data_IF_195852530295
#
_entry.id   IF_195852530295
#
_cell.length_a   1.000
_cell.length_b   1.000
_cell.length_c   1.000
_cell.angle_alpha   90.00
_cell.angle_beta   90.00
_cell.angle_gamma   90.00
#
_symmetry.space_group_name_H-M   'P 1'
#
loop_
_entity.id
_entity.type
_entity.pdbx_description
1 polymer ?
#
# COMPACT_ATOMS: atom_id res chain seq x y z
N UNK A 1 27.96 -3.03 -16.84
CA UNK A 1 27.30 -4.21 -16.41
C UNK A 1 25.72 -3.87 -16.52
N UNK A 2 24.67 -3.67 -17.65
CA UNK A 2 23.30 -3.70 -17.64
C UNK A 2 22.64 -4.97 -16.45
N UNK A 3 22.15 -3.82 -15.78
CA UNK A 3 21.59 -4.57 -14.32
C UNK A 3 20.01 -5.55 -15.11
N UNK A 4 19.56 -6.48 -14.84
CA UNK A 4 18.57 -6.95 -15.11
C UNK A 4 17.15 -5.99 -14.25
N UNK A 5 16.19 -6.52 -15.00
CA UNK A 5 14.85 -5.51 -14.65
C UNK A 5 14.77 -5.85 -13.39
N UNK A 6 14.62 -4.25 -12.39
CA UNK A 6 14.42 -4.23 -11.19
C UNK A 6 13.21 -5.12 -10.66
N UNK A 7 13.29 -5.57 -9.59
CA UNK A 7 12.29 -6.64 -9.00
C UNK A 7 11.71 -5.89 -7.65
N UNK A 8 10.49 -5.45 -7.77
CA UNK A 8 9.53 -4.29 -6.91
C UNK A 8 8.49 -5.16 -6.63
N UNK A 9 7.96 -5.20 -5.67
CA UNK A 9 7.39 -6.22 -5.16
C UNK A 9 5.83 -5.38 -4.39
N UNK A 10 4.51 -5.07 -4.32
CA UNK A 10 3.81 -4.35 -3.35
C UNK A 10 3.42 -5.25 -1.71
N UNK A 11 3.41 -4.35 -0.83
CA UNK A 11 2.89 -4.87 0.60
C UNK A 11 1.46 -3.88 0.62
N UNK A 12 0.76 -4.72 0.70
CA UNK A 12 -0.72 -3.51 0.96
C UNK A 12 -1.15 -4.24 2.63
N UNK A 13 -1.20 -2.89 3.27
CA UNK A 13 -1.36 -2.88 4.70
C UNK A 13 -2.80 -2.88 4.81
N UNK A 14 -3.32 -4.37 5.58
CA UNK A 14 -4.59 -4.73 6.05
C UNK A 14 -5.26 -4.75 7.19
N UNK A 15 -3.96 -4.56 8.25
CA UNK A 15 -3.87 -4.90 9.30
C UNK A 15 -5.44 -4.72 10.17
N UNK A 16 -5.83 -3.24 10.32
CA UNK A 16 -5.79 -2.40 10.83
C UNK A 16 -7.39 -2.78 11.16
N UNK A 17 -7.45 -2.38 12.90
CA UNK A 17 -8.95 -2.43 13.75
C UNK A 17 -10.72 -1.64 12.87
N UNK A 18 -10.02 -0.57 11.87
CA UNK A 18 -10.90 0.39 11.59
C UNK A 18 -11.86 0.76 12.73
N UNK A 19 -11.06 1.48 13.67
CA UNK A 19 -12.16 1.67 15.29
C UNK A 19 -12.83 2.95 14.72
N UNK A 20 -12.71 3.94 13.80
CA UNK A 20 -13.45 5.08 13.28
C UNK A 20 -14.96 4.46 12.75
N UNK A 21 -14.90 2.96 12.44
CA UNK A 21 -15.85 2.12 11.27
C UNK A 21 -16.61 1.41 12.13
N UNK A 22 -16.03 1.49 13.46
CA UNK A 22 -16.21 -0.17 14.21
C UNK A 22 -18.50 0.48 14.37
N UNK A 23 -18.66 -1.07 14.30
CA UNK A 23 -18.54 -2.39 14.64
C UNK A 23 -17.91 -2.76 13.17
N UNK A 24 -18.09 -2.16 11.92
CA UNK A 24 -17.54 -2.92 11.03
C UNK A 24 -16.29 -2.78 10.27
N UNK A 25 -15.75 -3.20 9.30
CA UNK A 25 -14.39 -3.11 9.09
C UNK A 25 -14.71 -2.67 7.62
N UNK A 26 -13.93 -1.42 7.48
CA UNK A 26 -13.75 -0.58 6.71
C UNK A 26 -13.53 -1.43 5.31
N UNK A 27 -12.18 -2.28 5.18
CA UNK A 27 -11.74 -3.05 4.21
C UNK A 27 -12.54 -4.15 3.47
N UNK A 28 -14.00 -4.59 4.50
CA UNK A 28 -14.89 -5.43 3.95
C UNK A 28 -15.96 -4.42 3.66
N UNK A 29 -16.21 -3.56 3.40
CA UNK A 29 -17.27 -2.58 2.98
C UNK A 29 -17.25 -2.55 1.59
N UNK A 30 -18.53 -2.67 1.00
CA UNK A 30 -18.74 -2.69 -0.52
C UNK A 30 -18.64 -1.40 -1.29
N UNK A 31 -18.01 -1.06 -1.93
CA UNK A 31 -17.66 -0.29 -2.72
C UNK A 31 -17.80 -0.89 -4.35
N UNK A 32 -19.06 -0.38 -5.16
CA UNK A 32 -19.23 -0.89 -6.45
C UNK A 32 -19.34 -2.81 -6.63
N UNK A 33 -19.61 -2.69 -5.51
CA UNK A 33 -20.36 -4.36 -5.20
C UNK A 33 -18.87 -5.02 -4.78
N UNK A 34 -17.73 -4.52 -4.99
CA UNK A 34 -16.44 -5.60 -3.99
C UNK A 34 -16.22 -4.83 -2.86
N UNK A 35 -15.50 -6.08 -2.19
CA UNK A 35 -15.04 -5.05 -0.62
C UNK A 35 -13.91 -4.08 -0.83
N UNK A 36 -13.41 -2.90 -0.09
CA UNK A 36 -12.84 -2.42 -0.56
C UNK A 36 -11.15 -2.83 -0.61
N UNK A 37 -10.63 -3.67 -0.22
CA UNK A 37 -9.62 -4.22 -0.06
C UNK A 37 -9.66 -4.95 -1.39
N UNK A 38 -10.57 -5.27 -1.98
CA UNK A 38 -10.89 -6.34 -3.26
C UNK A 38 -9.89 -4.93 -4.14
N UNK A 39 -10.47 -4.00 -4.53
CA UNK A 39 -10.00 -3.18 -5.32
C UNK A 39 -8.69 -2.78 -5.15
N UNK A 40 -8.51 -2.80 -4.21
CA UNK A 40 -6.68 -2.13 -3.97
C UNK A 40 -5.69 -3.35 -4.45
N UNK A 41 -6.32 -4.36 -3.86
CA UNK A 41 -5.68 -5.33 -4.52
C UNK A 41 -5.36 -5.86 -5.60
N UNK A 42 -6.84 -5.74 -6.27
CA UNK A 42 -6.71 -5.98 -8.01
C UNK A 42 -6.17 -4.50 -8.96
N UNK A 43 -6.03 -3.19 -8.45
CA UNK A 43 -4.95 -2.37 -9.08
C UNK A 43 -3.43 -2.99 -8.66
N UNK A 44 -3.42 -3.49 -7.52
CA UNK A 44 -1.84 -3.49 -7.16
C UNK A 44 -1.78 -5.22 -8.18
N UNK A 45 -2.12 -5.58 -8.42
CA UNK A 45 -2.20 -7.05 -9.63
C UNK A 45 -2.11 -6.61 -10.73
N UNK A 46 -2.90 -5.49 -10.96
CA UNK A 46 -2.88 -5.15 -12.61
C UNK A 46 -1.57 -4.20 -13.00
N UNK A 47 -0.90 -3.93 -11.94
CA UNK A 47 0.90 -3.16 -12.40
C UNK A 47 2.08 -3.98 -12.94
N UNK A 48 3.22 -3.55 -12.81
CA UNK A 48 3.99 -4.31 -13.28
C UNK A 48 4.65 -4.76 -11.89
N UNK A 49 4.33 -4.74 -10.97
CA UNK A 49 4.64 -4.82 -9.19
C UNK A 49 4.03 -6.41 -8.91
N UNK A 50 5.46 -7.44 -8.82
CA UNK A 50 5.03 -9.06 -8.62
C UNK A 50 5.86 -8.96 -7.55
N UNK A 51 5.68 -9.80 -6.54
CA UNK A 51 4.66 -10.11 -5.81
C UNK A 51 3.44 -9.22 -5.00
N UNK A 52 2.35 -9.31 -5.24
CA UNK A 52 1.53 -8.77 -4.53
C UNK A 52 1.17 -9.66 -3.24
N UNK A 53 1.75 -8.85 -1.92
CA UNK A 53 1.58 -9.52 -0.16
C UNK A 53 0.63 -8.33 0.66
N UNK A 54 -0.41 -9.16 1.17
CA UNK A 54 -1.35 -8.71 1.64
C UNK A 54 -0.68 -8.45 2.99
N UNK A 55 -0.85 -7.79 3.90
CA UNK A 55 -0.50 -8.16 5.44
C UNK A 55 -1.91 -7.65 6.35
N UNK A 56 -2.44 -8.59 6.75
CA UNK A 56 -3.90 -9.03 7.48
C UNK A 56 -3.39 -9.06 9.12
N UNK A 57 -4.68 -8.66 9.79
CA UNK A 57 -4.30 -8.72 10.75
C UNK A 57 -5.61 -8.69 12.09
N UNK A 58 -6.49 -8.06 12.31
CA UNK A 58 -7.49 -7.44 12.89
C UNK A 58 -8.89 -8.93 12.79
N UNK A 59 -9.06 -8.51 11.12
CA UNK A 59 -10.42 -9.32 10.65
C UNK A 59 -9.64 -10.14 9.32
N UNK A 60 -8.74 -10.82 9.40
CA UNK A 60 -7.70 -11.92 8.63
C UNK A 60 -8.66 -12.53 8.23
N UNK A 61 -9.37 -13.21 8.59
CA UNK A 61 -10.69 -14.47 8.27
C UNK A 61 -10.89 -13.58 6.99
N UNK A 62 -12.09 -12.67 7.15
CA UNK A 62 -13.09 -11.59 6.23
C UNK A 62 -12.20 -11.18 5.02
N UNK A 63 -10.59 -11.05 5.15
CA UNK A 63 -10.09 -10.47 4.39
C UNK A 63 -9.44 -11.59 3.26
N UNK A 64 -9.06 -12.80 4.31
CA UNK A 64 -8.73 -13.34 3.15
C UNK A 64 -10.11 -14.02 2.61
N UNK A 65 -11.07 -14.39 2.77
CA UNK A 65 -12.39 -14.66 1.94
C UNK A 65 -12.34 -13.31 1.19
N UNK A 66 -12.59 -11.75 0.96
CA UNK A 66 -13.05 -11.15 0.41
C UNK A 66 -11.13 -11.12 -0.91
N UNK A 67 -10.05 -11.78 -0.85
CA UNK A 67 -9.67 -11.90 -1.49
C UNK A 67 -9.35 -13.22 -2.44
N UNK A 68 -10.79 -14.09 -2.15
CA UNK A 68 -10.45 -15.08 -2.71
C UNK A 68 -10.40 -15.06 -3.86
N UNK A 69 -9.37 -15.76 -4.79
CA UNK A 69 -9.39 -16.15 -6.15
C UNK A 69 -8.24 -15.21 -6.77
N UNK A 70 -7.73 -13.92 -5.91
CA UNK A 70 -6.91 -13.08 -6.44
C UNK A 70 -5.34 -13.73 -6.50
N UNK A 71 -4.63 -13.71 -7.40
CA UNK A 71 -2.99 -13.99 -7.08
C UNK A 71 -2.30 -12.94 -5.80
N UNK A 72 -2.33 -13.32 -4.72
CA UNK A 72 -2.00 -12.45 -3.93
C UNK A 72 -1.47 -13.51 -2.52
N UNK A 73 -0.13 -12.86 -1.97
CA UNK A 73 0.18 -14.11 -0.81
C UNK A 73 -0.41 -12.95 0.69
N UNK A 74 -1.08 -13.90 0.96
CA UNK A 74 -1.58 -13.36 2.45
C UNK A 74 -0.24 -13.64 3.38
N UNK A 75 -0.40 -13.05 4.04
CA UNK A 75 0.25 -13.03 5.74
C UNK A 75 -0.41 -12.52 6.96
N UNK A 76 -0.29 -13.40 7.65
CA UNK A 76 -1.00 -12.41 9.28
C UNK A 76 -0.12 -11.93 10.36
N UNK A 77 -0.44 -10.69 10.64
CA UNK A 77 0.45 -10.03 11.59
C UNK A 77 -0.30 -10.25 12.93
N UNK A 78 0.44 -11.31 13.72
CA UNK A 78 -0.05 -11.91 15.08
C UNK A 78 0.19 -10.14 15.96
N UNK A 79 1.03 -9.40 15.74
CA UNK A 79 1.49 -7.78 16.80
C UNK A 79 0.24 -6.88 16.24
N UNK A 80 -0.81 -6.78 15.50
CA UNK A 80 -1.33 -5.72 14.40
C UNK A 80 -1.55 -4.65 15.32
N UNK A 81 -1.79 -5.27 16.91
CA UNK A 81 -2.83 -4.53 17.82
C UNK A 81 -1.53 -3.39 18.53
N UNK A 82 -0.25 -3.74 18.37
CA UNK A 82 0.69 -3.40 18.31
C UNK A 82 1.23 -1.89 17.68
N UNK A 83 0.49 -0.97 17.00
CA UNK A 83 0.29 -0.29 15.67
C UNK A 83 0.47 -0.68 14.06
N UNK A 84 1.16 0.17 13.36
CA UNK A 84 1.20 0.20 11.92
C UNK A 84 2.31 -0.26 11.71
N UNK A 85 3.43 -0.01 12.30
CA UNK A 85 5.14 -0.28 12.17
C UNK A 85 5.12 -2.05 12.42
N UNK A 86 4.28 -2.86 13.06
CA UNK A 86 4.36 -4.20 13.11
C UNK A 86 4.23 -4.94 11.19
N UNK A 87 3.07 -4.21 11.02
CA UNK A 87 2.16 -4.57 9.54
C UNK A 87 3.65 -4.22 8.98
N UNK A 88 4.43 -3.23 8.55
CA UNK A 88 5.31 -3.12 7.99
C UNK A 88 6.30 -4.05 7.95
N UNK A 89 6.80 -4.05 9.12
CA UNK A 89 7.86 -5.26 9.23
C UNK A 89 7.19 -6.14 8.86
N UNK A 90 6.11 -6.81 9.03
CA UNK A 90 5.80 -8.34 8.64
C UNK A 90 5.73 -8.39 7.06
N UNK A 91 5.24 -7.23 6.20
CA UNK A 91 5.27 -7.49 4.89
C UNK A 91 6.60 -7.08 4.26
N UNK A 92 7.64 -6.70 5.11
CA UNK A 92 8.63 -6.38 4.31
C UNK A 92 9.49 -8.01 4.48
N UNK A 93 9.50 -8.18 5.96
CA UNK A 93 9.76 -10.12 6.09
C UNK A 93 9.37 -11.14 4.97
N UNK A 94 8.19 -10.39 4.32
CA UNK A 94 7.77 -11.22 3.58
C UNK A 94 7.93 -11.25 2.21
N UNK A 95 8.80 -10.18 1.49
CA UNK A 95 9.53 -9.91 0.56
C UNK A 95 10.31 -10.70 0.27
N UNK A 96 10.39 -11.28 -1.47
CA UNK A 96 11.58 -12.28 -1.37
C UNK A 96 13.20 -11.57 -1.71
N UNK A 97 14.09 -12.32 -1.47
CA UNK A 97 15.52 -11.58 -0.47
C UNK A 97 16.28 -10.67 -1.84
N UNK A 98 15.60 -11.01 -2.98
CA UNK A 98 16.54 -10.33 -3.90
C UNK A 98 14.98 -8.96 -4.92
N UNK A 99 14.09 -8.23 -3.85
CA UNK A 99 13.40 -7.28 -3.90
C UNK A 99 14.43 -6.20 -4.16
N UNK A 100 14.31 -5.47 -5.67
CA UNK A 100 14.93 -3.94 -5.11
C UNK A 100 14.44 -2.90 -4.98
N UNK A 101 12.78 -2.58 -4.56
CA UNK A 101 11.95 -2.09 -3.98
C UNK A 101 10.24 -2.37 -3.86
N UNK A 102 9.61 -1.79 -2.95
CA UNK A 102 8.47 -2.49 -2.20
C UNK A 102 7.11 -1.50 -2.53
N UNK A 103 6.58 -1.25 -3.05
CA UNK A 103 5.27 -0.25 -3.10
C UNK A 103 4.80 -0.72 -1.39
N UNK A 104 4.66 0.28 -0.49
CA UNK A 104 3.45 0.92 0.31
C UNK A 104 2.58 1.18 0.15
N UNK A 105 1.26 0.16 0.38
CA UNK A 105 0.08 0.55 -0.01
C UNK A 105 -1.00 0.96 0.78
N UNK A 106 -1.69 1.25 1.14
CA UNK A 106 -2.86 0.90 2.02
C UNK A 106 -4.05 0.53 1.65
N UNK A 107 -4.59 -0.46 2.45
CA UNK A 107 -5.46 -1.47 1.70
C UNK A 107 -7.41 -0.92 1.73
N UNK A 108 -7.11 0.21 2.13
CA UNK A 108 -7.96 1.12 2.26
C UNK A 108 -8.28 2.44 0.83
N UNK A 109 -7.48 2.04 -0.43
CA UNK A 109 -7.99 2.94 -1.46
C UNK A 109 -8.16 2.77 -2.07
N UNK A 110 -9.68 2.47 -2.28
CA UNK A 110 -10.33 1.76 -3.83
C UNK A 110 -10.33 2.33 -4.84
N UNK A 111 -10.07 3.76 -4.56
CA UNK A 111 -10.13 4.52 -6.21
C UNK A 111 -8.41 4.58 -6.69
N UNK A 112 -7.28 3.88 -6.09
CA UNK A 112 -5.89 3.85 -6.53
C UNK A 112 -6.40 3.00 -8.30
N UNK A 113 -5.41 3.25 -8.75
CA UNK A 113 -5.31 2.59 -10.29
C UNK A 113 -4.31 1.52 -10.34
N UNK A 114 -3.84 0.64 -11.27
CA UNK A 114 -2.69 -0.03 -11.53
C UNK A 114 -1.99 1.25 -12.67
N UNK A 115 -2.11 2.35 -13.38
CA UNK A 115 -1.57 3.50 -13.77
C UNK A 115 -1.01 3.99 -13.12
N UNK A 116 -1.50 4.28 -11.55
CA UNK A 116 -1.03 5.10 -10.68
C UNK A 116 0.25 4.54 -9.80
N UNK A 117 0.58 2.93 -9.97
CA UNK A 117 1.51 2.63 -9.33
C UNK A 117 2.34 2.39 -11.11
N UNK A 118 2.33 2.21 -12.20
CA UNK A 118 2.90 2.13 -13.05
C UNK A 118 3.70 3.18 -13.46
N UNK A 119 2.85 4.52 -13.36
CA UNK A 119 3.85 5.49 -12.75
C UNK A 119 4.99 5.98 -12.16
N UNK A 120 4.98 5.47 -10.95
CA UNK A 120 5.85 5.56 -10.14
C UNK A 120 7.10 4.20 -10.26
N UNK A 121 6.43 3.09 -11.06
CA UNK A 121 7.83 1.82 -10.89
C UNK A 121 8.22 2.45 -12.76
N UNK A 122 7.90 3.33 -13.50
CA UNK A 122 8.55 3.89 -14.83
C UNK A 122 9.72 5.00 -14.30
N UNK A 123 9.05 5.43 -12.63
CA UNK A 123 10.14 6.79 -12.37
C UNK A 123 10.93 5.90 -11.47
N UNK A 124 11.12 4.61 -11.32
CA UNK A 124 12.07 4.63 -10.30
C UNK A 124 13.23 4.13 -10.87
N UNK A 125 14.45 4.64 -10.29
CA UNK A 125 15.63 4.32 -10.80
C UNK A 125 16.68 3.40 -10.08
N UNK A 126 16.86 2.55 -9.10
CA UNK A 126 16.92 1.80 -7.80
C UNK A 126 16.88 1.65 -6.47
N UNK A 127 17.50 1.35 -6.28
CA UNK A 127 17.03 0.39 -4.58
C UNK A 127 17.47 2.03 -3.31
N UNK A 128 17.46 3.60 -3.89
CA UNK A 128 18.10 4.58 -3.00
C UNK A 128 17.15 5.37 -3.49
N UNK A 129 16.21 4.92 -4.45
CA UNK A 129 14.78 5.78 -5.14
C UNK A 129 13.78 6.05 -4.01
N UNK A 130 12.89 6.64 -3.80
CA UNK A 130 11.77 6.86 -2.81
C UNK A 130 10.99 7.67 -3.89
N UNK A 131 10.14 6.87 -4.72
CA UNK A 131 9.24 7.63 -5.56
C UNK A 131 7.72 7.87 -4.79
N UNK A 132 7.41 9.29 -5.33
CA UNK A 132 5.79 9.64 -4.32
C UNK A 132 4.85 10.06 -5.29
N UNK A 133 3.54 9.74 -5.41
CA UNK A 133 2.86 10.65 -6.27
C UNK A 133 2.55 11.58 -5.43
N UNK A 134 2.10 13.07 -6.85
CA UNK A 134 1.70 13.70 -6.50
C UNK A 134 0.91 14.55 -7.45
N UNK A 135 -0.02 15.44 -6.92
CA UNK A 135 -1.35 15.58 -7.82
C UNK A 135 -1.18 17.09 -6.79
N UNK A 136 -1.33 18.23 -7.80
CA UNK A 136 -1.85 19.49 -7.27
C UNK A 136 -0.62 19.89 -6.21
N UNK A 137 0.19 19.38 -6.11
CA UNK A 137 1.28 20.19 -5.46
C UNK A 137 1.43 19.17 -3.84
N UNK A 138 0.58 18.35 -3.90
CA UNK A 138 0.34 17.51 -2.60
C UNK A 138 0.80 15.98 -2.94
N UNK A 139 1.61 15.41 -1.67
CA UNK A 139 1.77 14.01 -1.96
C UNK A 139 0.98 13.05 -1.56
N UNK A 140 0.64 11.86 -2.18
CA UNK A 140 -0.46 11.05 -1.96
C UNK A 140 0.60 9.27 -1.63
N UNK A 141 -0.23 8.75 -1.66
CA UNK A 141 0.34 7.36 -1.68
C UNK A 141 -0.75 5.95 -2.82
N UNK A 142 0.24 4.92 -3.19
CA UNK A 142 1.24 4.51 -2.09
C UNK A 142 2.66 5.41 -2.57
N UNK A 143 3.20 4.70 -1.28
CA UNK A 143 4.92 5.24 -1.90
C UNK A 143 5.77 3.83 -2.17
N UNK A 144 6.50 4.18 -3.36
CA UNK A 144 7.63 3.28 -3.26
C UNK A 144 8.74 3.41 -2.85
N UNK A 145 9.36 2.26 -2.48
CA UNK A 145 10.73 2.54 -1.63
C UNK A 145 11.58 1.33 -1.85
N UNK A 146 12.77 2.00 -2.66
CA UNK A 146 14.14 1.56 -2.63
C UNK A 146 14.43 0.24 -1.29
N UNK A 147 14.96 -0.49 -1.88
CA UNK A 147 15.37 -1.52 -0.81
C UNK A 147 16.16 -0.99 0.21
N UNK A 148 17.26 -0.12 -0.02
CA UNK A 148 18.28 0.38 0.71
C UNK A 148 17.58 1.33 2.46
N UNK A 149 16.21 1.31 1.60
CA UNK A 149 15.15 1.77 3.26
C UNK A 149 14.75 0.58 3.88
N UNK A 150 14.86 -0.36 3.57
CA UNK A 150 14.01 -1.62 3.85
C UNK A 150 14.48 -1.58 5.56
N UNK A 151 16.19 -2.01 5.81
CA UNK A 151 16.33 -1.80 7.31
C UNK A 151 15.87 -0.87 8.54
N UNK A 152 15.85 0.52 7.82
CA UNK A 152 15.18 1.86 8.30
C UNK A 152 13.86 1.56 8.55
N UNK A 153 13.11 1.46 8.09
CA UNK A 153 11.46 1.13 7.60
C UNK A 153 11.15 -0.15 9.25
N UNK A 154 12.07 -1.17 9.00
CA UNK A 154 11.91 -2.47 10.34
C UNK A 154 12.16 -1.57 11.48
N UNK A 155 13.19 -0.82 11.74
CA UNK A 155 13.25 -0.23 13.09
C UNK A 155 12.03 1.06 13.36
N UNK A 156 11.17 0.78 12.67
CA UNK A 156 10.18 2.19 13.37
C UNK A 156 9.03 1.47 13.77
N UNK A 157 8.53 1.93 15.21
CA UNK A 157 8.16 1.55 16.37
C UNK A 157 6.61 2.53 16.27
N UNK A 158 5.28 1.37 17.10
CA UNK A 158 4.13 1.97 17.32
C UNK A 158 3.63 2.12 16.07
N UNK A 159 1.95 3.23 16.02
CA UNK A 159 1.88 3.54 15.00
C UNK A 159 2.15 4.30 14.07
N UNK A 160 3.36 4.70 13.91
CA UNK A 160 3.95 5.19 12.61
C UNK A 160 4.14 4.45 11.33
N UNK A 161 3.95 5.03 10.41
CA UNK A 161 4.59 4.82 9.04
C UNK A 161 5.62 5.10 8.78
N UNK A 162 6.09 4.76 7.13
CA UNK A 162 7.60 5.08 6.24
C UNK A 162 7.53 6.57 6.27
N UNK A 163 6.37 7.28 5.69
CA UNK A 163 6.58 8.68 5.08
C UNK A 163 7.32 9.50 5.94
N UNK A 164 7.56 9.80 7.47
CA UNK A 164 8.24 10.36 7.89
C UNK A 164 9.83 10.44 7.73
N UNK A 165 10.15 9.20 7.06
CA UNK A 165 11.55 9.35 6.42
C UNK A 165 12.31 9.75 5.45
N UNK A 166 11.14 9.94 4.77
CA UNK A 166 11.28 11.21 3.19
C UNK A 166 11.90 12.15 4.09
N UNK A 167 11.69 13.45 4.78
CA UNK A 167 12.83 14.18 5.21
C UNK A 167 14.26 14.17 5.40
N UNK A 168 14.74 12.87 6.10
CA UNK A 168 15.93 12.48 5.96
C UNK A 168 16.54 12.21 4.60
N UNK A 169 15.86 11.96 3.42
CA UNK A 169 16.19 11.63 2.25
C UNK A 169 15.77 12.31 1.58
N UNK A 170 15.85 13.93 1.52
CA UNK A 170 15.01 14.64 0.36
C UNK A 170 15.13 14.56 -1.16
N UNK A 171 16.94 14.26 -1.19
CA UNK A 171 17.45 14.00 -2.42
C UNK A 171 17.34 12.73 -3.39
N UNK A 172 16.48 11.41 -2.36
CA UNK A 172 16.23 10.37 -3.21
C UNK A 172 14.65 10.87 -3.43
N UNK A 173 14.09 11.19 -2.88
CA UNK A 173 12.66 11.29 -3.17
C UNK A 173 12.33 12.32 -4.62
N UNK A 174 11.71 11.07 -5.64
CA UNK A 174 11.32 11.63 -6.92
C UNK A 174 9.73 11.54 -6.65
N UNK A 175 9.18 12.72 -7.03
CA UNK A 175 7.85 13.02 -6.78
C UNK A 175 7.42 12.68 -8.62
N UNK A 176 6.23 12.18 -8.55
CA UNK A 176 5.90 11.60 -9.64
C UNK A 176 4.26 12.41 -9.85
N UNK A 177 4.37 12.89 -10.86
CA UNK A 177 3.01 13.45 -11.22
C UNK A 177 2.30 12.60 -11.71
N UNK A 178 0.60 12.47 -11.05
CA UNK A 178 -0.33 11.87 -11.48
C UNK A 178 -1.98 12.32 -11.88
N UNK A 179 -2.61 11.90 -12.47
CA UNK A 179 -3.34 12.82 -12.93
C UNK A 179 -5.13 11.95 -12.23
N UNK A 180 -4.58 10.83 -11.74
CA UNK A 180 -5.73 10.62 -10.29
C UNK A 180 -5.90 11.21 -9.17
N UNK A 181 -7.22 11.25 -8.59
CA UNK A 181 -7.08 11.87 -6.94
C UNK A 181 -7.22 10.54 -6.36
N UNK A 182 -7.50 9.44 -6.65
CA UNK A 182 -7.14 7.72 -6.21
C UNK A 182 -5.89 8.05 -5.01
N UNK A 183 -4.91 8.14 -5.33
CA UNK A 183 -3.61 9.00 -4.78
C UNK A 183 -4.06 9.50 -3.65
N UNK A 184 -4.99 9.80 -3.12
CA UNK A 184 -6.06 10.45 -1.42
C UNK A 184 -7.06 9.74 -1.45
N UNK A 185 -7.74 9.09 -1.72
CA UNK A 185 -8.99 8.42 -1.50
C UNK A 185 -8.81 7.02 -0.74
N UNK A 186 -8.15 7.34 0.63
CA UNK A 186 -8.44 6.44 1.53
C UNK A 186 -9.57 6.47 2.87
N UNK A 187 -10.30 5.08 2.59
CA UNK A 187 -11.54 5.70 3.66
C UNK A 187 -11.00 5.42 5.13
N UNK A 188 -11.65 6.57 5.99
CA UNK A 188 -11.71 6.93 7.07
C UNK A 188 -12.62 6.92 7.42
N UNK A 189 -13.51 7.49 7.64
CA UNK A 189 -14.74 7.52 8.21
C UNK A 189 -16.10 6.98 7.67
N UNK A 190 -17.12 6.56 7.89
CA UNK A 190 -18.83 6.36 6.93
C UNK A 190 -18.52 7.44 6.16
N UNK A 191 -18.26 8.76 6.18
CA UNK A 191 -18.65 10.15 5.51
C UNK A 191 -18.43 9.74 3.93
N UNK A 192 -16.31 9.39 4.01
CA UNK A 192 -15.47 8.71 2.73
C UNK A 192 -16.27 7.94 2.31
N UNK A 193 -16.62 6.85 3.11
CA UNK A 193 -17.56 5.70 1.98
C UNK A 193 -18.12 6.20 1.14
N UNK A 194 -19.48 6.93 1.98
CA UNK A 194 -20.44 7.33 1.33
C UNK A 194 -20.01 8.20 0.28
N UNK A 195 -19.30 9.31 0.69
CA UNK A 195 -19.14 9.70 -1.02
C UNK A 195 -18.93 9.42 -1.92
N UNK A 196 -18.08 8.22 -1.75
CA UNK A 196 -17.41 6.81 -2.64
C UNK A 196 -18.59 6.13 -3.48
N UNK A 197 -19.74 5.98 -2.48
CA UNK A 197 -20.92 4.63 -3.08
C UNK A 197 -21.81 5.86 -4.10
N UNK A 198 -22.05 7.34 -3.00
CA UNK A 198 -23.19 8.14 -3.69
C UNK A 198 -22.61 8.64 -5.54
N UNK A 199 -21.67 8.67 -6.08
CA UNK A 199 -20.93 9.27 -7.06
C UNK A 199 -21.18 8.48 -8.38
N UNK A 200 -22.60 8.45 -8.73
CA UNK A 200 -22.86 7.53 -9.97
C UNK A 200 -23.37 8.75 -11.10
#
# INVERSE_FOLDING_TARGET
MMGGPLKIATIVLAAGRSSRMAPRNKLLELVEGKPVIAHTAIAALGSGADPVIVVTGFAAEGIGEALHGLKVKVVHNADHAQGLSTSLRTGLEALPRDSDGAFILLGDMPKIESRDLDALLAAFKGREAICVPVRGGRRGNPVLWGAHYFPEIMRIVGDMGAKPLMAKYPKHVIEVHVDSDGIFADIDTPLDLARLTMKR
#
